data_IF_817229574866
#
_entry.id   IF_817229574866
#
_cell.length_a   1.000
_cell.length_b   1.000
_cell.length_c   1.000
_cell.angle_alpha   90.00
_cell.angle_beta   90.00
_cell.angle_gamma   90.00
#
_symmetry.space_group_name_H-M   'P 1'
#
loop_
_entity.id
_entity.type
_entity.pdbx_description
1 polymer ?
#
# COMPACT_ATOMS: atom_id res chain seq x y z
N UNK A 1 -3.07 27.10 4.66
CA UNK A 1 -1.87 27.05 3.88
C UNK A 1 -1.29 25.83 4.71
N UNK A 2 -1.17 25.55 6.02
CA UNK A 2 -0.31 24.37 6.82
C UNK A 2 -1.22 23.30 6.91
N UNK A 3 -2.75 23.25 6.81
CA UNK A 3 -3.30 21.75 6.80
C UNK A 3 -2.57 21.38 5.57
N UNK A 4 -2.42 21.76 4.27
CA UNK A 4 -2.50 21.48 2.70
C UNK A 4 -0.95 20.57 2.79
N UNK A 5 0.18 21.01 3.54
CA UNK A 5 1.34 20.46 3.85
C UNK A 5 1.02 19.66 4.72
N UNK A 6 0.56 19.08 5.88
CA UNK A 6 0.52 18.19 6.56
C UNK A 6 0.02 17.50 5.74
N UNK A 7 -1.36 17.56 4.95
CA UNK A 7 -1.46 16.03 4.43
C UNK A 7 -0.68 15.14 3.15
N UNK A 8 -0.08 16.52 2.83
CA UNK A 8 1.01 15.63 2.08
C UNK A 8 2.34 15.02 2.41
N UNK A 9 2.56 15.66 3.65
CA UNK A 9 3.56 14.93 4.69
C UNK A 9 2.91 13.58 4.79
N UNK A 10 1.58 13.60 5.41
CA UNK A 10 1.13 12.05 5.83
C UNK A 10 1.44 11.45 4.56
N UNK A 11 0.79 11.75 3.39
CA UNK A 11 1.13 10.91 2.44
C UNK A 11 2.13 10.29 1.19
N UNK A 12 3.24 11.03 2.41
CA UNK A 12 4.69 10.45 1.66
C UNK A 12 5.24 9.84 3.00
N UNK A 13 4.85 9.88 4.23
CA UNK A 13 5.05 9.04 5.36
C UNK A 13 4.88 7.39 5.04
N UNK A 14 3.19 7.33 4.00
CA UNK A 14 2.72 6.15 4.31
C UNK A 14 3.79 5.40 3.10
N UNK A 15 3.57 6.27 2.18
CA UNK A 15 4.61 5.78 0.77
C UNK A 15 5.74 4.82 1.56
N UNK A 16 6.85 6.13 2.32
CA UNK A 16 8.30 5.31 2.88
C UNK A 16 8.01 4.10 3.42
N UNK A 17 6.65 4.33 4.59
CA UNK A 17 6.57 3.37 5.07
C UNK A 17 6.48 1.95 4.34
N UNK A 18 5.74 2.19 3.47
CA UNK A 18 5.47 0.98 2.54
C UNK A 18 6.36 0.03 1.44
N UNK A 19 7.46 1.54 1.49
CA UNK A 19 8.52 0.77 0.78
C UNK A 19 9.60 0.27 1.42
N UNK A 20 9.38 0.85 3.11
CA UNK A 20 10.45 0.13 3.93
C UNK A 20 9.85 -1.63 4.78
N UNK A 21 8.89 -1.49 4.35
CA UNK A 21 7.92 -3.20 4.91
C UNK A 21 8.45 -3.92 3.50
N UNK A 22 8.48 -3.54 2.21
CA UNK A 22 8.29 -4.36 0.88
C UNK A 22 9.85 -4.37 1.05
N UNK A 23 11.08 -3.72 1.36
CA UNK A 23 12.24 -4.14 1.04
C UNK A 23 12.68 -5.25 2.09
N UNK A 24 12.34 -4.70 3.82
CA UNK A 24 12.22 -5.76 4.35
C UNK A 24 11.83 -7.46 4.49
N UNK A 25 10.51 -7.53 3.81
CA UNK A 25 10.11 -8.64 2.97
C UNK A 25 11.15 -9.09 2.54
N UNK A 26 11.44 -8.41 0.89
CA UNK A 26 12.63 -9.11 -0.07
C UNK A 26 13.80 -9.27 0.61
N UNK A 27 14.34 -8.87 1.81
CA UNK A 27 15.59 -9.38 1.89
C UNK A 27 15.37 -10.84 3.18
N UNK A 28 14.21 -10.82 3.95
CA UNK A 28 14.12 -11.45 5.13
C UNK A 28 13.23 -13.14 4.04
N UNK A 29 13.11 -12.31 2.79
CA UNK A 29 12.18 -13.65 1.93
C UNK A 29 10.82 -14.03 2.39
N UNK A 30 10.60 -12.94 3.52
CA UNK A 30 8.73 -13.29 4.75
C UNK A 30 7.83 -12.18 3.67
N UNK A 31 7.13 -13.32 3.27
CA UNK A 31 5.51 -12.83 2.72
C UNK A 31 4.73 -12.42 3.79
N UNK A 32 3.80 -11.31 3.76
CA UNK A 32 2.41 -11.41 4.89
C UNK A 32 2.19 -12.59 4.72
N UNK A 33 1.85 -12.97 6.00
CA UNK A 33 1.25 -13.79 6.87
C UNK A 33 -0.75 -14.48 6.66
N UNK A 34 -0.98 -13.58 5.28
CA UNK A 34 -2.31 -13.79 4.95
C UNK A 34 -2.48 -15.30 3.98
N UNK A 35 -3.80 -16.23 4.19
CA UNK A 35 -3.64 -16.49 2.92
C UNK A 35 -4.14 -16.16 1.98
N UNK A 36 -4.08 -17.01 0.71
CA UNK A 36 -3.97 -16.93 -0.57
C UNK A 36 -5.30 -16.04 -1.07
N UNK A 37 -6.55 -16.37 -0.42
CA UNK A 37 -7.80 -15.79 -0.91
C UNK A 37 -8.10 -14.56 -0.33
N UNK A 38 -7.26 -14.52 1.14
CA UNK A 38 -7.60 -13.01 1.55
C UNK A 38 -6.67 -12.40 0.98
N UNK A 39 -5.19 -12.66 0.56
CA UNK A 39 -4.54 -11.48 -0.52
C UNK A 39 -5.29 -10.88 -1.33
N UNK A 40 -6.31 -11.87 -2.19
CA UNK A 40 -6.63 -11.25 -3.10
C UNK A 40 -7.93 -10.00 -2.74
N UNK A 41 -8.91 -10.65 -1.70
CA UNK A 41 -9.69 -9.80 -0.75
C UNK A 41 -9.06 -8.60 -0.87
N UNK A 42 -8.06 -8.60 0.13
CA UNK A 42 -7.29 -7.30 0.13
C UNK A 42 -6.65 -6.13 -0.95
N UNK A 43 -6.12 -7.08 -2.10
CA UNK A 43 -5.76 -6.29 -3.06
C UNK A 43 -7.14 -5.39 -3.80
N UNK A 44 -8.19 -5.86 -4.00
CA UNK A 44 -9.86 -5.54 -4.10
C UNK A 44 -10.32 -4.70 -3.60
N UNK A 45 -9.89 -4.73 -1.74
CA UNK A 45 -9.93 -3.13 -0.99
C UNK A 45 -9.18 -2.08 -1.67
N UNK A 46 -8.19 -2.37 -1.96
CA UNK A 46 -7.04 -1.09 -1.94
C UNK A 46 -7.33 -0.64 -3.45
N UNK A 47 -7.72 -1.43 -4.37
CA UNK A 47 -7.89 -1.03 -6.01
C UNK A 47 -9.34 -0.34 -5.83
N UNK A 48 -10.23 -0.66 -4.98
CA UNK A 48 -11.63 -0.04 -4.86
C UNK A 48 -10.80 1.68 -4.31
N UNK A 49 -10.22 1.28 -2.87
CA UNK A 49 -9.83 2.69 -2.21
C UNK A 49 -8.92 3.34 -3.18
N UNK A 50 -8.17 3.34 -4.28
CA UNK A 50 -7.89 4.14 -5.48
C UNK A 50 -8.19 4.68 -6.07
N UNK A 51 -9.58 3.87 -6.68
CA UNK A 51 -10.56 4.49 -7.52
C UNK A 51 -11.36 5.28 -7.31
N UNK A 52 -11.87 5.04 -5.69
CA UNK A 52 -12.81 6.26 -4.94
C UNK A 52 -12.37 7.56 -4.77
N UNK A 53 -10.48 7.41 -4.09
CA UNK A 53 -9.40 8.58 -4.02
C UNK A 53 -9.28 9.35 -5.17
N UNK A 54 -9.02 8.78 -6.57
CA UNK A 54 -8.66 9.30 -7.60
C UNK A 54 -9.56 10.24 -7.74
N UNK A 55 -10.61 9.75 -7.80
CA UNK A 55 -11.58 10.45 -8.27
C UNK A 55 -12.05 11.92 -7.68
N UNK A 56 -11.79 11.88 -6.25
CA UNK A 56 -12.04 12.65 -5.43
C UNK A 56 -10.31 13.70 -5.09
N UNK A 57 -9.22 13.21 -5.66
CA UNK A 57 -8.11 13.66 -6.07
C UNK A 57 -7.34 13.85 -4.20
N UNK A 58 -8.02 12.66 -3.58
CA UNK A 58 -7.55 12.47 -2.40
C UNK A 58 -6.49 11.73 -2.01
N UNK A 59 -5.18 12.95 -1.86
CA UNK A 59 -3.99 12.55 -2.10
C UNK A 59 -3.68 11.24 -1.05
N UNK A 60 -3.85 11.09 0.40
CA UNK A 60 -3.48 10.64 1.04
C UNK A 60 -4.24 8.92 1.04
N UNK A 61 -5.76 9.16 0.72
CA UNK A 61 -6.43 8.17 0.39
C UNK A 61 -5.44 6.87 -0.71
N UNK A 62 -5.14 8.23 -1.71
CA UNK A 62 -4.13 7.50 -3.26
C UNK A 62 -2.97 6.81 -2.30
N UNK A 63 -2.13 7.44 -1.32
CA UNK A 63 -1.19 6.58 -1.22
C UNK A 63 -1.22 5.58 -0.36
N UNK A 64 -2.40 5.47 0.72
CA UNK A 64 -2.83 4.78 1.17
C UNK A 64 -3.31 3.57 0.32
N UNK A 65 -4.02 3.45 -0.59
CA UNK A 65 -4.38 2.70 -1.97
C UNK A 65 -3.31 2.05 -2.60
N UNK A 66 -2.32 3.07 -3.17
CA UNK A 66 -0.66 2.20 -3.46
C UNK A 66 -0.10 1.76 -2.75
N UNK A 67 0.06 2.15 -1.42
CA UNK A 67 1.23 1.54 -0.95
C UNK A 67 0.56 -0.06 -0.23
N UNK A 68 -0.88 0.38 -0.15
CA UNK A 68 -1.29 -1.30 0.77
C UNK A 68 -1.24 -2.09 -0.77
N UNK A 69 -1.60 -1.66 -2.00
CA UNK A 69 -1.35 -2.69 -2.94
C UNK A 69 -0.17 -3.12 -3.29
N UNK A 70 0.77 -2.24 -3.13
CA UNK A 70 2.61 -1.90 -3.59
C UNK A 70 3.04 -3.68 -2.37
N UNK A 71 2.72 -3.52 -1.16
CA UNK A 71 2.70 -4.89 -0.52
C UNK A 71 2.35 -5.96 -0.43
N UNK A 72 1.12 -6.17 -0.81
CA UNK A 72 0.40 -7.08 -1.34
C UNK A 72 0.77 -8.18 -2.69
N UNK A 73 1.33 -7.40 -3.18
CA UNK A 73 1.88 -7.41 -4.89
C UNK A 73 3.31 -8.14 -4.59
N UNK A 74 4.04 -7.79 -3.50
CA UNK A 74 5.21 -7.63 -2.80
C UNK A 74 5.09 -8.93 -2.67
N UNK A 75 4.61 -9.05 -1.63
CA UNK A 75 4.04 -10.60 -0.95
C UNK A 75 3.94 -11.80 -1.76
N UNK A 76 2.97 -11.44 -2.67
CA UNK A 76 2.48 -12.56 -3.72
C UNK A 76 4.35 -12.64 -4.44
N UNK A 77 4.52 -12.11 -4.85
CA UNK A 77 6.07 -11.98 -5.98
C UNK A 77 7.28 -12.89 -4.73
N UNK A 78 7.16 -12.20 -3.24
CA UNK A 78 7.95 -12.95 -2.59
C UNK A 78 7.03 -14.67 -2.54
N UNK A 79 6.12 -14.95 -2.28
CA UNK A 79 5.72 -16.40 -1.87
C UNK A 79 5.67 -17.31 -3.50
N UNK A 80 5.86 -16.51 -4.01
CA UNK A 80 6.00 -17.33 -5.61
C UNK A 80 7.01 -17.73 -6.01
N UNK A 81 8.30 -17.06 -5.70
CA UNK A 81 9.67 -17.08 -5.70
C UNK A 81 10.03 -17.99 -4.59
#
# INVERSE_FOLDING_TARGET
>A
MKSKIIWRIAAVIIVIIAIIVAVNMMITKTPLEYSLPWHWVFIGCFVVTLLVNIRGRHLVGLSIGLGGLFLLVTSLVIRAL
#
